data_IF_118953929156
#
_entry.id   IF_118953929156
#
_cell.length_a   1.000
_cell.length_b   1.000
_cell.length_c   1.000
_cell.angle_alpha   90.00
_cell.angle_beta   90.00
_cell.angle_gamma   90.00
#
_symmetry.space_group_name_H-M   'P 1'
#
loop_
_entity.id
_entity.type
_entity.pdbx_description
1 polymer ?
#
# COMPACT_ATOMS: atom_id res chain seq x y z
N UNK A 1 14.76 -1.52 2.93
CA UNK A 1 13.19 -2.03 3.39
C UNK A 1 12.76 -1.54 5.15
N UNK A 2 11.10 -0.86 4.93
CA UNK A 2 11.01 -0.57 5.81
C UNK A 2 9.29 -0.41 5.95
N UNK A 3 8.57 -0.83 7.18
CA UNK A 3 7.54 -1.23 7.47
C UNK A 3 7.08 0.18 8.44
N UNK A 4 5.48 0.91 7.40
CA UNK A 4 5.46 1.87 8.23
C UNK A 4 3.86 2.05 8.37
N UNK A 5 3.46 1.73 9.75
CA UNK A 5 1.66 1.76 10.09
C UNK A 5 1.67 3.04 9.33
N UNK A 6 0.22 3.16 8.71
CA UNK A 6 -0.50 4.08 8.08
C UNK A 6 -2.23 3.79 7.85
N UNK A 7 -2.51 5.18 7.62
CA UNK A 7 -4.50 5.31 7.89
C UNK A 7 -4.70 4.75 6.93
N UNK A 8 -6.22 4.17 6.48
CA UNK A 8 -6.54 4.17 5.53
C UNK A 8 -6.82 5.40 4.26
N UNK A 9 -7.03 6.52 4.84
CA UNK A 9 -6.82 7.84 4.09
C UNK A 9 -5.22 7.92 3.36
N UNK A 10 -4.29 7.64 3.85
CA UNK A 10 -3.05 8.09 3.25
C UNK A 10 -2.92 6.68 1.96
N UNK A 11 -3.26 5.59 2.49
CA UNK A 11 -3.19 4.79 1.42
C UNK A 11 -3.87 4.70 0.07
N UNK A 12 -5.30 5.73 0.20
CA UNK A 12 -6.14 5.72 -1.14
C UNK A 12 -5.47 6.74 -1.41
N UNK A 13 -4.79 8.11 -1.02
CA UNK A 13 -4.04 8.56 -1.57
C UNK A 13 -2.49 8.15 -2.34
N UNK A 14 -1.98 7.30 -1.64
CA UNK A 14 -0.57 6.77 -2.27
C UNK A 14 -1.51 5.57 -3.52
N UNK A 15 -2.60 5.17 -3.76
CA UNK A 15 -3.22 4.35 -4.88
C UNK A 15 -3.60 5.12 -6.11
N UNK A 16 -4.23 6.70 -5.83
CA UNK A 16 -4.23 7.38 -6.47
C UNK A 16 -3.57 8.34 -7.30
N UNK A 17 -2.13 8.20 -6.61
CA UNK A 17 -0.97 9.31 -6.69
C UNK A 17 -0.02 8.08 -7.85
N UNK A 18 -0.02 6.90 -7.31
CA UNK A 18 0.85 5.94 -7.93
C UNK A 18 0.18 5.52 -8.96
N UNK A 19 0.78 4.04 -9.84
CA UNK A 19 0.00 3.15 -10.76
C UNK A 19 -0.40 2.01 -10.01
N UNK A 20 -1.11 1.52 -9.49
CA UNK A 20 -1.68 0.28 -9.17
C UNK A 20 -1.25 -1.01 -9.84
N UNK A 21 -0.18 -1.80 -9.41
CA UNK A 21 0.41 -2.84 -10.47
C UNK A 21 0.15 -4.17 -10.15
N UNK A 22 -0.44 -4.34 -8.61
CA UNK A 22 -1.10 -5.93 -8.42
C UNK A 22 -1.77 -5.33 -7.61
N UNK A 23 -3.00 -6.22 -7.29
CA UNK A 23 -3.89 -6.57 -5.95
C UNK A 23 -4.20 -7.66 -5.79
N UNK A 24 -4.32 -7.87 -4.56
CA UNK A 24 -4.56 -9.27 -4.00
C UNK A 24 -5.39 -9.33 -2.97
N UNK A 25 -6.57 -9.86 -3.06
CA UNK A 25 -7.46 -9.70 -1.42
C UNK A 25 -7.57 -11.26 -0.94
N UNK A 26 -7.47 -11.29 0.32
CA UNK A 26 -7.20 -12.06 1.38
C UNK A 26 -8.61 -11.85 2.53
N UNK A 27 -8.97 -13.08 3.01
CA UNK A 27 -10.33 -13.11 4.09
C UNK A 27 -9.85 -12.06 4.97
N UNK A 28 -8.20 -11.73 5.47
CA UNK A 28 -8.52 -10.22 6.50
C UNK A 28 -7.64 -9.00 6.23
N UNK A 29 -7.01 -9.09 4.51
CA UNK A 29 -6.74 -8.01 4.39
C UNK A 29 -7.23 -8.35 3.30
N UNK A 30 -5.95 -6.72 2.21
CA UNK A 30 -5.87 -6.78 0.94
C UNK A 30 -4.49 -6.43 0.85
N UNK A 31 -3.93 -6.34 -0.25
CA UNK A 31 -2.36 -6.71 -0.83
C UNK A 31 -2.40 -5.78 -2.00
N UNK A 32 -1.95 -4.65 -1.74
CA UNK A 32 -2.05 -3.50 -2.97
C UNK A 32 -0.60 -3.15 -3.57
N UNK A 33 0.34 -3.48 -4.60
CA UNK A 33 1.24 -3.11 -5.07
C UNK A 33 1.32 -1.89 -5.85
N UNK A 34 1.93 -0.75 -5.55
CA UNK A 34 1.83 0.47 -6.04
C UNK A 34 3.20 1.00 -6.85
N UNK A 35 3.68 1.44 -7.71
CA UNK A 35 4.45 2.15 -8.73
C UNK A 35 4.32 3.48 -8.00
N UNK A 36 4.65 3.96 -7.10
CA UNK A 36 4.52 5.54 -7.04
C UNK A 36 5.92 6.17 -7.91
N UNK A 37 5.62 7.46 -8.09
CA UNK A 37 6.15 8.59 -9.16
C UNK A 37 8.06 9.05 -8.39
N UNK A 38 7.60 9.22 -7.27
CA UNK A 38 8.48 9.60 -6.19
C UNK A 38 9.03 8.72 -5.20
N UNK A 39 8.12 7.98 -4.43
CA UNK A 39 8.68 6.71 -3.30
C UNK A 39 8.81 5.54 -3.84
N UNK A 40 8.99 5.49 -5.25
CA UNK A 40 9.36 4.59 -6.19
C UNK A 40 8.16 2.95 -5.71
N UNK A 41 8.85 1.58 -5.29
CA UNK A 41 7.84 0.50 -5.09
C UNK A 41 7.42 0.22 -4.14
N UNK A 42 5.87 0.51 -3.39
CA UNK A 42 5.38 0.36 -2.73
C UNK A 42 5.13 -0.78 -2.79
N UNK A 43 4.25 -1.29 -1.13
CA UNK A 43 3.05 -2.34 -1.14
C UNK A 43 2.40 -1.79 0.19
N UNK A 44 1.35 -1.83 -0.12
CA UNK A 44 0.33 -1.26 0.72
C UNK A 44 -0.77 -2.27 1.31
N UNK A 45 -0.99 -2.46 2.76
CA UNK A 45 -1.84 -3.66 3.25
C UNK A 45 -2.43 -2.95 3.94
N UNK A 46 -3.80 -2.93 3.66
CA UNK A 46 -5.41 -2.86 3.91
C UNK A 46 -5.63 -3.82 4.77
N UNK A 47 -6.30 -3.77 5.94
CA UNK A 47 -7.49 -4.25 7.10
C UNK A 47 -8.72 -3.68 6.96
N UNK A 48 -9.88 -4.85 7.52
CA UNK A 48 -11.16 -4.64 7.08
C UNK A 48 -11.67 -3.62 8.17
N UNK A 49 -11.09 -2.97 9.31
CA UNK A 49 -11.01 -2.30 10.07
C UNK A 49 -10.38 -0.77 9.71
N UNK A 50 -9.58 -0.23 8.73
CA UNK A 50 -9.33 0.78 8.25
C UNK A 50 -7.83 0.68 8.62
N UNK A 51 -7.59 -0.02 9.62
CA UNK A 51 -6.17 -0.05 9.91
C UNK A 51 -4.85 -0.60 8.31
N UNK A 52 -3.72 -0.18 8.46
CA UNK A 52 -3.70 -0.56 7.05
C UNK A 52 -1.47 -0.14 7.52
N UNK A 53 -0.74 -0.88 6.68
CA UNK A 53 0.86 -0.46 7.00
C UNK A 53 1.23 -0.10 5.33
N UNK A 54 2.35 0.34 5.49
CA UNK A 54 2.93 0.42 4.56
C UNK A 54 4.18 0.26 3.83
N UNK A 55 5.15 -0.98 2.98
CA UNK A 55 6.07 -1.48 3.19
C UNK A 55 6.89 -0.66 2.08
N UNK A 56 8.15 -0.07 1.93
CA UNK A 56 8.82 0.52 1.71
C UNK A 56 9.61 -0.57 0.67
N UNK A 57 9.84 -0.94 -0.27
CA UNK A 57 10.47 -1.78 -0.89
C UNK A 57 11.63 -1.08 -1.97
N UNK A 58 12.96 -1.11 -1.81
CA UNK A 58 14.05 -1.36 -1.98
C UNK A 58 13.96 -2.05 -3.75
N UNK A 59 14.35 -1.05 -4.99
CA UNK A 59 14.32 -1.61 -6.25
C UNK A 59 15.09 -3.03 -6.07
#
# INVERSE_FOLDING_TARGET
MRIIDTEAQVIADLKDEGRVVAEKQYPSFKVTTVRHPTLGKLVLLEGPDGTGAMVETEE
#
